data_IF_250346767957
#
_entry.id   IF_250346767957
#
_cell.length_a   1.000
_cell.length_b   1.000
_cell.length_c   1.000
_cell.angle_alpha   90.00
_cell.angle_beta   90.00
_cell.angle_gamma   90.00
#
_symmetry.space_group_name_H-M   'P 1'
#
loop_
_entity.id
_entity.type
_entity.pdbx_description
1 polymer ?
#
# COMPACT_ATOMS: atom_id res chain seq x y z
N UNK A 1 1.31 15.37 -5.17
CA UNK A 1 1.16 15.08 -3.66
C UNK A 1 1.58 16.34 -3.07
N UNK A 2 1.36 16.42 -2.19
CA UNK A 2 1.75 17.76 -1.01
C UNK A 2 2.92 17.63 -0.71
N UNK A 3 3.64 18.97 -1.09
CA UNK A 3 5.02 19.25 -0.28
C UNK A 3 5.62 19.16 1.13
N UNK A 4 4.47 20.09 1.73
CA UNK A 4 5.02 19.72 3.14
C UNK A 4 4.57 18.59 3.84
N UNK A 5 3.63 17.50 3.52
CA UNK A 5 3.94 16.09 3.64
C UNK A 5 4.89 15.73 3.58
N UNK A 6 5.51 16.02 2.02
CA UNK A 6 6.81 15.36 2.11
C UNK A 6 8.11 15.74 2.80
N UNK A 7 8.18 16.59 3.16
CA UNK A 7 8.94 17.53 4.41
C UNK A 7 8.54 17.28 5.68
N UNK A 8 7.58 16.47 5.93
CA UNK A 8 7.56 16.43 7.44
C UNK A 8 8.03 15.08 8.09
N UNK A 9 8.63 14.19 7.14
CA UNK A 9 9.34 12.90 7.35
C UNK A 9 10.57 12.54 6.62
N UNK A 10 11.29 11.62 6.87
CA UNK A 10 12.86 11.10 5.97
C UNK A 10 12.17 10.80 4.83
N UNK A 11 12.99 10.63 3.58
CA UNK A 11 12.61 10.78 2.25
C UNK A 11 13.44 9.95 1.89
N UNK A 12 13.42 8.63 1.50
CA UNK A 12 14.40 7.72 1.10
C UNK A 12 14.36 7.50 -0.85
N UNK A 13 15.83 7.97 -1.39
CA UNK A 13 15.78 8.06 -2.75
C UNK A 13 17.17 6.99 -3.34
N UNK A 14 16.42 7.03 -4.82
CA UNK A 14 17.55 6.79 -5.73
C UNK A 14 18.20 7.12 -6.95
N UNK A 15 19.15 7.66 -6.93
CA UNK A 15 19.85 8.25 -7.84
C UNK A 15 20.58 7.38 -8.67
N UNK A 16 20.18 8.20 -10.22
CA UNK A 16 21.43 7.38 -11.40
C UNK A 16 21.83 8.81 -12.10
N UNK A 17 23.44 8.53 -12.32
CA UNK A 17 23.81 9.95 -12.36
C UNK A 17 23.78 11.04 -12.34
N UNK A 18 23.55 11.02 -10.36
CA UNK A 18 23.64 12.19 -10.23
C UNK A 18 21.66 12.93 -9.96
N UNK A 19 21.33 12.41 -10.87
CA UNK A 19 19.58 12.44 -11.27
C UNK A 19 18.65 11.67 -9.99
N UNK A 20 17.87 12.14 -9.45
CA UNK A 20 17.13 11.57 -8.37
C UNK A 20 15.77 10.66 -9.76
N UNK A 21 15.54 9.62 -9.45
CA UNK A 21 15.03 8.70 -10.26
C UNK A 21 13.96 7.71 -9.71
N UNK A 22 13.88 7.83 -8.60
CA UNK A 22 12.99 6.93 -7.40
C UNK A 22 12.96 7.57 -6.28
N UNK A 23 12.06 7.55 -5.20
CA UNK A 23 11.68 7.61 -3.97
C UNK A 23 10.49 7.19 -2.91
N UNK A 24 10.90 7.53 -1.91
CA UNK A 24 10.13 6.93 -0.92
C UNK A 24 10.03 7.69 -0.26
N UNK A 25 8.55 8.27 0.63
CA UNK A 25 8.12 8.73 2.10
C UNK A 25 8.25 7.14 2.97
N UNK A 26 8.89 7.94 4.22
CA UNK A 26 8.95 7.11 5.45
C UNK A 26 8.05 7.60 6.82
N UNK A 27 7.59 7.05 7.63
CA UNK A 27 7.08 7.19 8.49
C UNK A 27 7.40 6.70 9.72
N UNK A 28 8.14 7.21 11.07
CA UNK A 28 8.57 6.58 11.73
C UNK A 28 8.17 7.07 13.20
N UNK A 29 7.74 6.06 13.99
CA UNK A 29 7.29 6.17 15.18
C UNK A 29 8.54 5.91 16.41
N UNK A 30 8.80 7.52 17.11
CA UNK A 30 9.34 7.28 18.19
C UNK A 30 9.14 5.78 19.47
N UNK A 31 7.92 5.65 19.59
CA UNK A 31 7.86 4.47 20.65
C UNK A 31 8.62 3.16 20.24
N UNK A 32 8.32 2.39 19.33
CA UNK A 32 8.05 0.71 19.24
C UNK A 32 9.32 0.46 17.78
N UNK A 33 10.09 1.44 17.45
CA UNK A 33 10.90 0.83 16.69
C UNK A 33 10.40 0.52 15.22
N UNK A 34 9.13 1.05 14.52
CA UNK A 34 8.56 0.61 13.53
C UNK A 34 8.11 1.72 12.72
N UNK A 35 8.52 1.44 11.33
CA UNK A 35 8.82 2.51 10.52
C UNK A 35 7.49 2.28 9.30
N UNK A 36 7.32 2.71 8.47
CA UNK A 36 5.96 2.72 7.10
C UNK A 36 6.35 3.32 5.94
N UNK A 37 6.29 2.75 5.01
CA UNK A 37 6.26 3.41 3.79
C UNK A 37 4.91 3.76 3.23
N UNK A 38 4.86 4.80 2.71
CA UNK A 38 3.76 5.74 2.05
C UNK A 38 3.85 5.97 0.61
N UNK A 39 4.33 7.63 0.49
CA UNK A 39 4.08 7.51 -0.87
C UNK A 39 5.46 6.75 -1.53
N UNK A 40 5.56 6.18 -3.12
CA UNK A 40 6.26 5.45 -3.41
C UNK A 40 6.72 6.00 -5.17
N UNK A 41 7.24 6.52 -5.80
CA UNK A 41 7.24 6.85 -6.90
C UNK A 41 8.25 6.74 -7.72
N UNK A 42 8.51 5.94 -9.20
CA UNK A 42 10.05 6.26 -9.94
C UNK A 42 9.81 6.80 -11.28
N UNK A 43 10.48 7.77 -11.96
CA UNK A 43 10.42 8.32 -13.17
C UNK A 43 10.07 6.52 -14.56
N UNK A 44 9.37 6.96 -15.34
CA UNK A 44 9.19 6.04 -16.52
C UNK A 44 11.11 5.51 -16.88
N UNK A 45 11.22 4.19 -17.85
CA UNK A 45 12.01 4.36 -18.24
C UNK A 45 13.89 3.43 -17.46
N UNK A 46 12.63 3.60 -16.20
CA UNK A 46 14.10 3.08 -15.43
C UNK A 46 13.78 1.29 -14.99
N UNK A 47 15.01 0.81 -14.63
CA UNK A 47 14.77 -0.41 -14.59
C UNK A 47 14.07 -1.35 -13.31
N UNK A 48 13.51 -2.31 -13.99
CA UNK A 48 12.61 -2.51 -13.11
C UNK A 48 12.81 -3.04 -11.41
N UNK A 49 13.71 -3.09 -11.82
CA UNK A 49 14.73 -3.98 -9.79
C UNK A 49 15.15 -2.17 -9.08
N UNK A 50 14.59 -1.59 -9.60
CA UNK A 50 14.64 0.05 -8.97
C UNK A 50 14.34 -0.27 -7.40
N UNK A 51 12.95 -0.70 -7.49
CA UNK A 51 11.96 -0.64 -6.73
C UNK A 51 12.48 -1.60 -5.68
N UNK A 52 12.82 -2.77 -5.64
CA UNK A 52 14.05 -3.65 -5.00
C UNK A 52 14.74 -3.12 -4.20
N UNK A 53 15.97 -2.64 -5.32
CA UNK A 53 16.74 -1.64 -4.51
C UNK A 53 16.73 -1.09 -3.51
N UNK A 54 15.38 0.14 -3.81
CA UNK A 54 15.09 1.10 -3.15
C UNK A 54 14.70 0.23 -1.59
N UNK A 55 13.89 -0.87 -1.38
CA UNK A 55 13.00 -1.67 -0.59
C UNK A 55 14.08 -1.68 0.61
N UNK A 56 15.31 -2.59 0.06
CA UNK A 56 16.30 -3.20 0.15
C UNK A 56 17.26 -2.46 0.98
N UNK A 57 17.50 -1.45 0.52
CA UNK A 57 18.72 -0.09 1.33
C UNK A 57 17.62 0.62 2.03
N UNK A 58 16.40 0.84 2.07
CA UNK A 58 15.59 1.44 3.32
C UNK A 58 15.04 0.16 4.32
N UNK A 59 15.19 -0.83 3.97
CA UNK A 59 15.45 -1.95 5.93
C UNK A 59 16.51 -2.10 5.96
N UNK A 60 17.70 -2.05 5.10
CA UNK A 60 18.90 -2.29 5.84
C UNK A 60 19.73 -0.62 6.65
N UNK A 61 18.89 0.19 6.18
CA UNK A 61 19.24 1.79 7.05
C UNK A 61 18.36 1.79 8.29
N UNK A 62 16.96 1.00 8.38
CA UNK A 62 16.36 1.03 9.34
C UNK A 62 16.77 -0.24 10.46
N UNK A 63 16.98 -1.06 9.96
CA UNK A 63 17.81 -2.19 11.00
C UNK A 63 19.18 -1.56 11.34
N UNK A 64 20.10 -0.89 10.64
CA UNK A 64 20.99 -0.13 11.17
C UNK A 64 20.71 0.82 12.60
N UNK A 65 19.66 1.67 12.10
CA UNK A 65 19.21 2.65 13.15
C UNK A 65 18.79 1.67 14.33
N UNK A 66 18.17 0.17 14.51
CA UNK A 66 17.90 -0.39 15.43
C UNK A 66 15.77 -0.31 15.28
N UNK A 67 15.45 -0.09 14.29
CA UNK A 67 14.01 -0.68 14.20
C UNK A 67 13.62 -1.92 13.48
N UNK A 68 12.46 -2.36 14.30
CA UNK A 68 12.51 -3.99 14.53
C UNK A 68 11.55 -4.30 13.17
N UNK A 69 10.71 -3.44 13.31
CA UNK A 69 9.82 -3.62 12.04
C UNK A 69 9.75 -2.72 10.89
N UNK A 70 9.15 -3.24 9.81
CA UNK A 70 9.50 -2.04 8.92
C UNK A 70 7.50 -2.66 8.09
N UNK A 71 6.57 -2.13 8.13
CA UNK A 71 5.17 -1.96 7.07
C UNK A 71 5.44 -1.55 6.29
N UNK A 72 5.36 -2.58 5.16
CA UNK A 72 5.19 -2.44 3.65
C UNK A 72 3.87 -2.25 2.82
N UNK A 73 3.01 -1.35 4.17
CA UNK A 73 1.80 -1.18 3.85
C UNK A 73 0.78 -2.69 3.04
N UNK A 74 -0.43 -2.15 3.22
CA UNK A 74 -1.72 -3.17 3.16
C UNK A 74 -1.59 -3.89 1.26
N UNK A 75 -1.39 -5.55 0.95
CA UNK A 75 -1.82 -6.01 -0.06
C UNK A 75 -3.39 -6.06 0.13
N UNK A 76 -4.40 -5.51 -0.79
CA UNK A 76 -5.55 -5.49 -0.76
C UNK A 76 -6.42 -6.75 -1.04
N UNK A 77 -6.99 -7.61 -0.17
CA UNK A 77 -7.60 -9.09 -0.75
C UNK A 77 -7.22 -10.07 -1.28
N UNK A 78 -5.61 -9.91 -0.86
CA UNK A 78 -4.33 -11.25 -1.09
C UNK A 78 -4.64 -12.39 0.09
N UNK A 79 -6.05 -12.31 0.84
CA UNK A 79 -6.00 -13.61 1.89
C UNK A 79 -7.35 -13.77 1.26
N UNK A 80 -8.39 -13.31 0.41
CA UNK A 80 -9.82 -13.68 0.24
C UNK A 80 -10.21 -14.84 -0.26
N UNK A 81 -8.64 -15.55 -1.40
CA UNK A 81 -9.01 -16.90 -1.94
C UNK A 81 -9.00 -18.16 -1.39
N UNK A 82 -9.13 -18.33 -0.04
CA UNK A 82 -8.88 -19.27 0.59
C UNK A 82 -9.83 -20.01 1.61
N UNK A 83 -10.56 -18.75 2.23
CA UNK A 83 -11.34 -19.16 3.30
C UNK A 83 -12.43 -20.17 2.96
N UNK A 84 -12.96 -21.58 3.18
CA UNK A 84 -14.37 -22.29 2.76
C UNK A 84 -15.26 -22.27 3.76
N UNK A 85 -15.17 -21.68 4.55
CA UNK A 85 -16.31 -20.52 5.43
C UNK A 85 -16.83 -19.79 5.49
N UNK A 86 -15.69 -18.84 4.73
CA UNK A 86 -16.39 -17.27 4.67
C UNK A 86 -17.95 -17.03 3.95
N UNK A 87 -18.19 -16.69 4.58
CA UNK A 87 -20.17 -15.89 4.14
C UNK A 87 -20.18 -15.80 2.86
N UNK A 88 -21.18 -16.14 2.60
CA UNK A 88 -21.28 -16.15 0.57
C UNK A 88 -21.21 -14.61 -0.13
N UNK A 89 -21.30 -13.50 0.81
CA UNK A 89 -20.70 -12.33 0.36
C UNK A 89 -18.96 -11.86 -0.25
N UNK A 90 -18.44 -13.16 0.21
CA UNK A 90 -17.16 -13.20 -0.93
C UNK A 90 -17.34 -13.21 -1.87
N UNK A 91 -18.04 -14.00 -2.67
CA UNK A 91 -18.01 -13.82 -4.06
C UNK A 91 -18.67 -12.34 -4.46
N UNK A 92 -19.33 -12.11 -4.19
CA UNK A 92 -20.21 -11.01 -4.73
C UNK A 92 -18.59 -9.37 -4.70
N UNK A 93 -18.30 -9.69 -2.88
CA UNK A 93 -16.65 -8.54 -2.96
C UNK A 93 -16.15 -9.04 -4.22
N UNK A 94 -15.59 -10.61 -4.36
CA UNK A 94 -14.82 -10.97 -5.31
C UNK A 94 -14.99 -10.24 -7.07
N UNK A 95 -16.39 -10.08 -7.27
CA UNK A 95 -17.05 -10.20 -8.48
C UNK A 95 -16.72 -8.23 -8.83
N UNK A 96 -17.18 -7.42 -7.93
CA UNK A 96 -16.92 -6.24 -7.89
C UNK A 96 -15.40 -5.76 -7.92
N UNK A 97 -14.77 -6.32 -7.40
CA UNK A 97 -13.06 -6.67 -7.07
C UNK A 97 -12.72 -6.56 -8.78
N UNK A 98 -12.82 -7.86 -9.38
CA UNK A 98 -12.58 -8.73 -10.89
C UNK A 98 -12.99 -7.09 -11.95
N UNK A 99 -14.37 -6.31 -11.59
CA UNK A 99 -14.47 -5.04 -12.51
C UNK A 99 -13.81 -4.08 -12.02
N UNK A 100 -12.82 -3.82 -11.10
CA UNK A 100 -12.15 -2.84 -9.85
C UNK A 100 -10.82 -3.03 -10.13
N UNK A 101 -10.51 -3.89 -10.98
CA UNK A 101 -8.94 -4.32 -11.35
C UNK A 101 -8.20 -2.80 -12.21
N UNK A 102 -8.95 -2.25 -13.05
CA UNK A 102 -9.13 -1.08 -13.39
C UNK A 102 -8.28 -0.14 -12.21
N UNK A 103 -8.22 -0.01 -10.79
CA UNK A 103 -8.05 0.76 -10.06
C UNK A 103 -6.95 0.70 -9.04
N UNK A 104 -6.36 -0.59 -9.24
CA UNK A 104 -5.30 -1.20 -8.32
C UNK A 104 -5.03 -2.34 -9.50
N UNK A 105 -3.41 -2.43 -9.63
CA UNK A 105 -3.31 -3.85 -9.58
C UNK A 105 -2.29 -4.61 -8.42
N UNK A 106 -3.36 -5.24 -7.88
CA UNK A 106 -3.74 -5.50 -6.37
C UNK A 106 -2.44 -7.15 -6.72
N UNK A 107 -2.45 -7.53 -7.35
CA UNK A 107 -1.82 -8.87 -7.56
C UNK A 107 -0.32 -8.92 -7.48
N UNK A 108 0.00 -7.72 -8.89
CA UNK A 108 1.05 -7.26 -8.90
C UNK A 108 1.91 -6.61 -7.30
N UNK A 109 0.98 -5.92 -6.43
CA UNK A 109 1.71 -5.66 -5.09
C UNK A 109 1.99 -6.34 -4.44
N UNK A 110 0.69 -7.15 -4.33
CA UNK A 110 1.03 -8.51 -3.26
C UNK A 110 2.71 -9.92 -3.84
N UNK A 111 2.82 -10.20 -4.55
CA UNK A 111 3.81 -10.10 -5.41
C UNK A 111 5.11 -9.45 -5.26
N UNK A 112 4.93 -8.52 -5.36
CA UNK A 112 6.12 -7.24 -5.40
C UNK A 112 6.83 -7.36 -3.43
N UNK A 113 5.61 -7.42 -2.56
CA UNK A 113 5.83 -7.87 -1.35
C UNK A 113 6.85 -8.68 -0.97
N UNK A 114 5.76 -9.72 -1.65
CA UNK A 114 6.06 -11.19 -1.18
C UNK A 114 7.68 -11.43 -1.55
N UNK A 115 8.57 -10.96 -2.27
CA UNK A 115 9.96 -10.86 -2.01
C UNK A 115 10.98 -10.43 -1.21
N UNK A 116 9.88 -9.89 0.14
CA UNK A 116 10.72 -9.67 0.78
C UNK A 116 10.26 -10.66 2.15
N UNK A 117 9.79 -11.44 1.82
CA UNK A 117 9.49 -12.43 3.11
C UNK A 117 8.42 -12.21 3.97
N UNK A 118 7.64 -11.16 3.64
CA UNK A 118 6.86 -10.23 4.85
C UNK A 118 5.95 -11.07 5.77
N UNK A 119 5.88 -11.11 7.17
CA UNK A 119 4.77 -11.33 8.30
C UNK A 119 3.38 -11.39 7.74
N UNK A 120 2.29 -11.62 7.19
CA UNK A 120 1.14 -11.74 6.56
C UNK A 120 0.29 -11.52 7.47
N UNK A 121 -0.25 -10.05 7.88
CA UNK A 121 -1.44 -9.73 8.65
C UNK A 121 -3.02 -9.56 8.46
N UNK A 122 -3.81 -10.21 8.70
CA UNK A 122 -5.25 -9.36 8.34
C UNK A 122 -5.49 -7.67 8.81
N UNK A 123 -6.64 -7.42 8.37
CA UNK A 123 -6.98 -5.94 8.20
C UNK A 123 -8.49 -5.88 8.16
N UNK A 124 -9.18 -6.19 8.95
CA UNK A 124 -10.50 -5.86 9.05
C UNK A 124 -11.14 -4.43 8.81
N UNK A 125 -12.33 -4.26 8.23
CA UNK A 125 -13.30 -3.14 8.52
C UNK A 125 -14.37 -3.42 9.25
N UNK A 126 -14.16 -2.66 10.34
CA UNK A 126 -15.59 -2.92 11.30
C UNK A 126 -16.90 -1.84 11.31
N UNK A 127 -17.97 -2.60 10.41
CA UNK A 127 -18.93 -1.58 10.73
C UNK A 127 -20.51 -1.68 11.43
N UNK A 128 -20.80 -0.67 11.38
CA UNK A 128 -22.15 -0.58 12.87
C UNK A 128 -23.67 -1.24 12.30
N UNK A 129 -24.36 -1.74 12.99
CA UNK A 129 -25.38 -2.27 12.16
C UNK A 129 -26.02 -3.25 12.00
N UNK A 130 -26.65 -4.50 11.71
CA UNK A 130 -27.04 -5.38 11.42
C UNK A 130 -27.31 -5.16 9.81
N UNK A 131 -26.74 -5.68 9.00
CA UNK A 131 -27.13 -6.21 7.70
C UNK A 131 -25.81 -6.21 6.74
N UNK A 132 -25.90 -6.51 5.06
CA UNK A 132 -24.50 -6.10 4.60
C UNK A 132 -24.30 -4.75 4.32
N UNK A 133 -22.44 -5.10 4.74
CA UNK A 133 -21.72 -3.69 5.01
C UNK A 133 -21.65 -2.75 3.35
N UNK A 134 -22.54 -3.11 2.19
CA UNK A 134 -22.34 -2.51 1.02
C UNK A 134 -22.39 -0.72 0.64
N UNK A 135 -23.25 -0.33 1.93
CA UNK A 135 -22.99 1.09 1.68
C UNK A 135 -21.58 1.57 2.56
N UNK A 136 -21.59 1.00 3.69
CA UNK A 136 -19.83 1.64 4.76
C UNK A 136 -18.85 1.43 3.24
N UNK A 137 -18.85 0.21 2.31
CA UNK A 137 -18.08 0.16 1.35
C UNK A 137 -17.95 0.97 0.24
N UNK A 138 -18.97 1.32 -0.18
CA UNK A 138 -19.27 2.52 -0.84
C UNK A 138 -18.59 4.05 -0.12
N UNK A 139 -19.43 4.43 0.69
CA UNK A 139 -18.59 5.50 1.45
C UNK A 139 -17.31 5.43 1.84
N UNK A 140 -16.50 4.25 1.96
CA UNK A 140 -14.94 4.37 2.00
C UNK A 140 -14.15 4.53 0.69
N UNK A 141 -14.94 3.70 -0.32
CA UNK A 141 -14.26 3.60 -1.47
C UNK A 141 -14.51 5.00 -2.26
N UNK A 142 -15.74 6.10 -1.46
CA UNK A 142 -15.61 7.05 -2.75
C UNK A 142 -14.73 8.07 -1.56
N UNK A 143 -14.69 7.88 -0.02
CA UNK A 143 -13.37 8.44 0.57
C UNK A 143 -12.24 8.17 -0.17
N UNK A 144 -12.20 7.16 -0.27
CA UNK A 144 -10.17 7.34 -0.60
C UNK A 144 -10.14 7.73 -2.18
N UNK A 145 -11.61 7.48 -2.79
CA UNK A 145 -11.10 7.88 -4.27
C UNK A 145 -11.34 9.43 -4.55
N UNK A 146 -11.25 10.63 -3.39
CA UNK A 146 -11.51 11.83 -3.37
C UNK A 146 -12.85 12.34 -3.77
N UNK A 147 -13.82 11.54 -3.72
CA UNK A 147 -15.13 11.26 -3.76
C UNK A 147 -15.90 12.33 -4.88
N UNK A 148 -16.87 12.41 -5.08
CA UNK A 148 -17.23 12.94 -6.49
C UNK A 148 -16.36 13.73 -7.64
N UNK A 149 -15.59 14.04 -7.32
CA UNK A 149 -14.77 15.07 -7.49
C UNK A 149 -13.67 14.25 -8.16
N UNK A 150 -13.16 13.43 -7.46
CA UNK A 150 -12.55 12.40 -8.28
C UNK A 150 -12.58 11.69 -9.27
N UNK A 151 -13.98 11.04 -9.27
CA UNK A 151 -14.75 10.62 -10.82
C UNK A 151 -14.45 11.08 -11.93
N UNK A 152 -14.50 13.13 -11.91
CA UNK A 152 -14.61 14.20 -12.85
C UNK A 152 -13.33 14.02 -13.54
N UNK A 153 -12.20 13.78 -12.79
CA UNK A 153 -10.74 14.29 -13.18
C UNK A 153 -10.29 13.52 -14.08
N UNK A 154 -10.51 12.80 -15.34
CA UNK A 154 -9.33 12.55 -16.16
C UNK A 154 -8.44 13.05 -16.55
#
# INVERSE_FOLDING_TARGET
FDRAYLASGPVALIRLDGRIVAFASLMTTSSDGDAFIDLMRHVPGVHRGMMDLLFVKIMETLKAQGFATLNLGMAPLAGLSGNRRAPAWNHVARQIFEHGERFYNFRGVRAFKEKFDPDWQPRYLVVAGQGLPILSLIDVTLLIGGGLKGLTRK
#
